data_IF_236698469719
#
_entry.id   IF_236698469719
#
_cell.length_a   1.000
_cell.length_b   1.000
_cell.length_c   1.000
_cell.angle_alpha   90.00
_cell.angle_beta   90.00
_cell.angle_gamma   90.00
#
_symmetry.space_group_name_H-M   'P 1'
#
loop_
_entity.id
_entity.type
_entity.pdbx_description
1 polymer ?
#
# COMPACT_ATOMS: atom_id res chain seq x y z
N UNK A 1 -2.34 -31.46 -10.44
CA UNK A 1 -1.59 -30.48 -11.17
C UNK A 1 -1.39 -29.99 -8.93
N UNK A 2 -0.13 -29.99 -8.77
CA UNK A 2 -0.01 -29.14 -7.09
C UNK A 2 0.01 -27.57 -7.38
N UNK A 3 -0.54 -27.05 -6.32
CA UNK A 3 -0.71 -25.67 -6.26
C UNK A 3 0.34 -25.03 -5.62
N UNK A 4 1.07 -24.74 -6.48
CA UNK A 4 2.36 -24.02 -4.59
C UNK A 4 1.89 -22.53 -4.33
N UNK A 5 1.66 -23.17 -2.36
CA UNK A 5 0.97 -21.93 -2.22
C UNK A 5 2.24 -21.57 -2.04
N UNK A 6 3.18 -20.08 -2.58
CA UNK A 6 4.42 -19.62 -2.19
C UNK A 6 3.57 -18.67 -0.78
N UNK A 7 3.41 -19.33 0.36
CA UNK A 7 2.62 -18.63 1.52
C UNK A 7 4.19 -18.52 2.43
N UNK A 8 4.75 -17.37 2.72
CA UNK A 8 5.53 -16.96 4.22
C UNK A 8 4.20 -16.71 5.00
N UNK A 9 4.37 -16.78 6.06
CA UNK A 9 3.64 -16.22 7.27
C UNK A 9 3.53 -15.31 7.45
N UNK A 10 2.39 -14.28 7.76
CA UNK A 10 2.90 -12.93 7.94
C UNK A 10 1.76 -12.87 9.37
N UNK A 11 2.50 -12.05 10.18
CA UNK A 11 1.94 -11.80 11.08
C UNK A 11 0.58 -10.78 10.65
N UNK A 12 -1.12 -11.02 11.04
CA UNK A 12 -1.99 -10.18 10.54
C UNK A 12 -1.45 -8.59 12.20
N UNK A 13 -1.34 -7.52 10.87
CA UNK A 13 -1.54 -6.25 11.59
C UNK A 13 -2.59 -5.96 12.82
N UNK A 14 -2.53 -5.47 13.85
CA UNK A 14 -3.62 -5.12 14.39
C UNK A 14 -5.08 -4.53 13.85
N UNK A 15 -6.29 -4.81 13.97
CA UNK A 15 -7.17 -3.81 13.25
C UNK A 15 -7.10 -2.30 13.16
N UNK A 16 -7.07 -1.53 12.09
CA UNK A 16 -7.39 -0.19 12.54
C UNK A 16 -8.87 0.58 11.74
N UNK A 17 -9.91 0.60 13.06
CA UNK A 17 -10.95 0.41 12.49
C UNK A 17 -11.15 2.12 11.54
N UNK A 18 -11.69 1.51 10.15
CA UNK A 18 -11.70 3.26 9.29
C UNK A 18 -13.48 2.32 9.62
N UNK A 19 -13.98 3.91 10.18
CA UNK A 19 -15.51 4.03 9.53
C UNK A 19 -15.96 4.03 8.36
N UNK A 20 -15.85 3.88 7.61
CA UNK A 20 -16.65 3.88 6.39
C UNK A 20 -18.09 2.92 5.74
N UNK A 21 -18.77 3.44 6.28
CA UNK A 21 -20.27 2.85 5.68
C UNK A 21 -20.05 1.58 4.50
N UNK A 22 -19.13 1.97 3.88
CA UNK A 22 -19.31 0.37 2.40
C UNK A 22 -17.99 -0.01 3.02
N UNK A 23 -17.30 -0.09 3.99
CA UNK A 23 -16.44 -1.14 4.56
C UNK A 23 -16.50 -2.01 5.26
N UNK A 24 -18.20 -2.50 5.57
CA UNK A 24 -18.64 -3.19 6.40
C UNK A 24 -18.29 -4.64 6.16
N UNK A 25 -17.34 -5.39 6.81
CA UNK A 25 -16.24 -6.85 6.99
C UNK A 25 -14.91 -6.55 6.31
N UNK A 26 -14.23 -5.60 5.96
CA UNK A 26 -13.11 -5.35 5.73
C UNK A 26 -11.61 -4.69 6.94
N UNK A 27 -11.07 -5.83 7.47
CA UNK A 27 -9.82 -5.80 7.83
C UNK A 27 -8.51 -5.07 7.60
N UNK A 28 -7.98 -3.46 7.63
CA UNK A 28 -7.13 -3.18 7.21
C UNK A 28 -5.89 -3.17 8.32
N UNK A 29 -4.76 -3.72 7.86
CA UNK A 29 -3.42 -4.22 8.76
C UNK A 29 -2.40 -3.92 7.60
N UNK A 30 -1.00 -3.49 8.31
CA UNK A 30 0.01 -3.83 7.64
C UNK A 30 0.48 -4.98 7.82
N UNK A 31 0.89 -5.46 7.24
CA UNK A 31 1.77 -7.05 6.52
C UNK A 31 3.39 -6.92 6.77
N UNK A 32 3.64 -7.10 7.80
CA UNK A 32 5.21 -6.88 8.34
C UNK A 32 5.67 -7.94 8.42
N UNK A 33 6.85 -8.52 7.94
CA UNK A 33 7.73 -9.77 8.32
C UNK A 33 8.52 -9.65 9.20
N UNK A 34 8.82 -10.77 9.41
CA UNK A 34 10.03 -10.79 10.90
C UNK A 34 11.50 -9.91 10.55
N UNK A 35 12.22 -9.71 9.53
CA UNK A 35 13.12 -9.22 8.99
C UNK A 35 12.76 -7.76 9.21
N UNK A 36 11.71 -7.04 9.37
CA UNK A 36 11.10 -5.49 9.23
C UNK A 36 10.56 -5.00 8.20
N UNK A 37 10.95 -6.37 6.47
CA UNK A 37 9.95 -5.77 5.51
C UNK A 37 8.11 -5.59 5.72
N UNK A 38 8.11 -4.29 5.37
CA UNK A 38 6.69 -3.72 5.38
C UNK A 38 6.04 -3.75 3.71
N UNK A 39 5.09 -4.22 3.62
CA UNK A 39 4.25 -4.67 2.35
C UNK A 39 4.43 -3.02 1.68
N UNK A 40 3.53 -2.55 2.47
CA UNK A 40 2.55 -0.85 2.28
C UNK A 40 4.26 -0.41 1.80
N UNK A 41 5.18 -0.26 2.41
CA UNK A 41 6.29 0.78 2.20
C UNK A 41 6.83 -0.22 0.74
N UNK A 42 7.17 -1.34 0.69
CA UNK A 42 7.85 -2.01 -0.33
C UNK A 42 6.65 -2.25 -1.50
N UNK A 43 5.56 -2.46 -1.62
CA UNK A 43 4.50 -1.96 -2.56
C UNK A 43 4.80 -0.52 -2.96
N UNK A 44 4.80 0.54 -2.23
CA UNK A 44 5.07 1.85 -2.68
C UNK A 44 6.77 1.75 -3.40
N UNK A 45 7.26 1.55 -2.85
CA UNK A 45 8.41 1.64 -3.58
C UNK A 45 8.79 1.15 -4.71
N UNK A 46 7.97 -0.07 -4.78
CA UNK A 46 7.93 -0.43 -6.52
C UNK A 46 7.24 0.35 -7.25
N UNK A 47 6.01 1.42 -6.84
CA UNK A 47 5.50 2.04 -7.87
C UNK A 47 4.34 1.16 -7.89
N UNK A 48 3.71 0.32 -6.73
CA UNK A 48 2.70 -0.78 -7.46
C UNK A 48 1.64 -0.11 -6.71
N UNK A 49 2.16 1.10 -5.32
CA UNK A 49 1.26 1.76 -4.54
C UNK A 49 1.76 3.00 -4.15
N UNK A 50 0.56 4.28 -3.91
CA UNK A 50 0.86 5.62 -3.45
C UNK A 50 0.22 5.95 -2.15
N UNK A 51 1.13 6.73 -1.65
CA UNK A 51 0.46 7.14 -0.02
C UNK A 51 -0.54 8.29 -0.43
N UNK A 52 -1.79 7.59 0.10
CA UNK A 52 -2.95 8.08 0.39
C UNK A 52 -3.70 8.91 1.26
N UNK A 53 -3.73 10.29 1.87
CA UNK A 53 -4.63 10.54 3.04
C UNK A 53 -6.27 10.86 2.40
N UNK A 54 -6.97 9.51 3.81
CA UNK A 54 -7.92 9.22 3.78
C UNK A 54 -9.05 10.24 4.09
N UNK A 55 -9.59 11.28 4.18
CA UNK A 55 -10.55 12.29 5.49
C UNK A 55 -9.74 13.18 6.04
N UNK A 56 -8.64 13.74 5.67
CA UNK A 56 -7.31 14.54 5.93
C UNK A 56 -6.71 13.75 7.23
N UNK A 57 -6.98 12.34 7.31
CA UNK A 57 -6.50 11.36 8.38
C UNK A 57 -5.38 10.56 7.70
N UNK A 58 -3.74 10.69 8.06
CA UNK A 58 -2.85 10.08 6.79
C UNK A 58 -3.01 8.57 8.00
N UNK A 59 -2.34 7.57 7.58
CA UNK A 59 -2.02 6.18 8.42
C UNK A 59 -0.71 6.27 8.81
N UNK A 60 -0.75 5.68 10.25
CA UNK A 60 0.15 5.40 11.48
C UNK A 60 1.75 5.67 10.50
N UNK A 61 1.76 4.86 9.32
CA UNK A 61 2.91 4.95 8.68
C UNK A 61 3.40 5.93 7.33
N UNK A 62 2.42 6.93 7.28
CA UNK A 62 2.25 7.38 6.07
C UNK A 62 3.60 8.19 5.84
N UNK A 63 4.40 8.80 6.30
CA UNK A 63 5.46 9.04 6.08
C UNK A 63 7.01 7.75 5.83
N UNK A 64 6.60 7.36 5.80
CA UNK A 64 7.94 5.61 5.43
C UNK A 64 7.09 5.58 4.20
N UNK A 65 5.73 5.34 3.87
CA UNK A 65 5.00 4.91 2.67
C UNK A 65 5.54 6.17 1.51
N UNK A 66 4.83 7.51 2.04
CA UNK A 66 5.33 8.81 1.12
C UNK A 66 6.83 9.08 0.80
N UNK A 67 7.51 8.34 1.56
CA UNK A 67 9.30 8.24 0.86
C UNK A 67 9.55 7.64 0.00
N UNK A 68 9.39 6.07 0.58
CA UNK A 68 9.18 4.92 -0.40
C UNK A 68 8.59 5.52 -2.16
N UNK A 69 6.79 6.11 -1.91
CA UNK A 69 6.59 6.26 -3.47
C UNK A 69 7.08 7.63 -3.71
N UNK A 70 7.94 8.33 -3.39
CA UNK A 70 8.97 9.58 -3.62
C UNK A 70 10.19 9.14 -4.56
N UNK A 71 10.58 7.96 -4.17
CA UNK A 71 11.99 7.36 -4.51
C UNK A 71 11.38 6.44 -5.65
N UNK A 72 9.74 5.95 -5.83
CA UNK A 72 9.42 5.25 -7.26
C UNK A 72 8.83 6.00 -8.08
N UNK A 73 8.78 7.56 -7.57
CA UNK A 73 8.34 8.77 -8.65
C UNK A 73 9.83 9.09 -9.41
N UNK A 74 10.93 9.33 -8.23
CA UNK A 74 11.85 9.66 -9.16
C UNK A 74 12.59 8.65 -10.44
N UNK A 75 12.52 7.43 -9.98
CA UNK A 75 12.50 6.43 -10.40
C UNK A 75 12.00 5.74 -12.10
N UNK A 76 10.87 6.50 -11.61
CA UNK A 76 9.55 6.32 -12.71
C UNK A 76 8.76 5.06 -12.96
N UNK A 77 9.36 4.51 -11.61
CA UNK A 77 8.35 2.75 -11.30
C UNK A 77 7.08 2.45 -11.24
N UNK A 78 6.24 1.75 -11.73
CA UNK A 78 4.87 1.41 -12.37
C UNK A 78 3.92 2.75 -12.12
N UNK A 79 3.14 2.74 -11.51
CA UNK A 79 2.04 3.82 -11.30
C UNK A 79 2.51 4.84 -11.89
N UNK A 80 3.85 5.52 -11.55
CA UNK A 80 4.80 6.28 -12.01
C UNK A 80 6.11 6.49 -13.48
N UNK A 81 5.79 5.59 -14.16
CA UNK A 81 6.41 5.70 -15.43
C UNK A 81 4.96 5.51 -16.33
N UNK A 82 5.40 5.46 -17.97
CA UNK A 82 4.23 5.32 -18.51
C UNK A 82 3.78 4.06 -18.70
N UNK A 83 2.37 3.99 -18.75
CA UNK A 83 1.76 4.92 -19.38
C UNK A 83 1.01 6.00 -18.48
N UNK A 84 0.88 5.82 -17.25
CA UNK A 84 0.27 6.19 -16.23
C UNK A 84 0.92 7.38 -16.14
N UNK A 85 2.45 7.70 -15.77
CA UNK A 85 3.10 9.09 -15.56
C UNK A 85 2.10 9.46 -14.49
N UNK A 86 2.06 8.70 -13.04
CA UNK A 86 1.87 9.29 -11.66
C UNK A 86 -0.13 9.62 -12.08
N UNK A 87 -0.76 9.75 -12.76
CA UNK A 87 -2.04 9.35 -13.00
C UNK A 87 -2.63 8.74 -12.01
N UNK A 88 -2.97 8.92 -10.64
CA UNK A 88 -3.71 7.93 -9.76
C UNK A 88 -4.48 8.70 -8.78
N UNK A 89 -5.29 9.87 -9.48
CA UNK A 89 -6.33 9.94 -9.17
C UNK A 89 -7.79 9.45 -9.13
N UNK A 90 -8.42 9.01 -8.14
CA UNK A 90 -9.20 8.53 -7.67
C UNK A 90 -10.62 8.94 -8.14
N UNK A 91 -10.95 9.54 -9.62
CA UNK A 91 -11.99 9.90 -10.48
C UNK A 91 -13.68 9.22 -10.05
N UNK A 92 -14.61 9.96 -9.46
CA UNK A 92 -15.64 8.85 -9.32
C UNK A 92 -15.99 9.14 -11.12
N UNK A 93 -16.70 7.57 -11.21
CA UNK A 93 -16.99 7.25 -12.54
C UNK A 93 -18.81 7.92 -12.73
#
# INVERSE_FOLDING_TARGET
>A
METKRTGRQVEPAQPHHVDHPTAVNRTLGYLVRADGWDYSVEAARAGMAHAYVYDRRPVVRYDAIAAAANEARQAHRGLWGPPCNGNTDSVPR
#
